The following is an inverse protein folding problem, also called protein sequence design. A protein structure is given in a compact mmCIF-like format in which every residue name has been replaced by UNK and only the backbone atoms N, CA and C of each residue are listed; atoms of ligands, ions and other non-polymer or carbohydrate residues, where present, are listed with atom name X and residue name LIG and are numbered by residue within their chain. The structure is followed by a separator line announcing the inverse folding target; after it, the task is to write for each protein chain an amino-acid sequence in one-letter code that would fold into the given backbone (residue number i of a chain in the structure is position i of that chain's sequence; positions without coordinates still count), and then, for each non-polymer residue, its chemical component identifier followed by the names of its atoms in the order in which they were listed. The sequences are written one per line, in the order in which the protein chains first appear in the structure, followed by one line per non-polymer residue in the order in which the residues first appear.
data_IF_436485034197
#
_entry.id   IF_436485034197
#
_cell.length_a   1.000
_cell.length_b   1.000
_cell.length_c   1.000
_cell.angle_alpha   90.00
_cell.angle_beta   90.00
_cell.angle_gamma   90.00
#
_symmetry.space_group_name_H-M   'P 1'
#
loop_
_entity.id
_entity.type
_entity.pdbx_description
1 polymer ?
#
# COMPACT_ATOMS: atom_id res chain seq x y z
N UNK A 1 -7.36 -11.25 19.22
CA UNK A 1 -7.46 -9.76 19.16
C UNK A 1 -9.05 -8.80 19.59
N UNK A 2 -10.51 -9.45 19.05
CA UNK A 2 -11.23 -8.97 19.03
C UNK A 2 -11.82 -9.46 21.07
N UNK A 3 -11.30 -10.43 20.95
CA UNK A 3 -11.30 -9.88 22.88
C UNK A 3 -10.75 -9.13 23.51
N UNK A 4 -9.80 -8.36 23.05
CA UNK A 4 -9.27 -7.33 23.62
C UNK A 4 -9.94 -6.07 23.06
N UNK A 5 -11.10 -5.76 22.51
CA UNK A 5 -11.48 -4.87 21.87
C UNK A 5 -11.44 -4.37 20.61
N UNK A 6 -10.36 -5.06 19.97
CA UNK A 6 -10.21 -4.74 18.27
C UNK A 6 -11.34 -4.77 17.33
N UNK A 7 -11.94 -3.58 17.00
CA UNK A 7 -12.96 -3.77 15.41
C UNK A 7 -12.58 -3.54 14.67
N UNK A 8 -12.64 -5.02 14.07
CA UNK A 8 -12.33 -5.16 12.36
C UNK A 8 -12.11 -4.14 11.50
N UNK A 9 -13.69 -3.61 11.82
CA UNK A 9 -14.44 -2.46 10.82
C UNK A 9 -13.34 -1.25 11.22
N UNK A 10 -12.91 -1.03 11.85
CA UNK A 10 -11.59 0.21 12.24
C UNK A 10 -10.51 -0.40 12.24
N UNK A 11 -9.79 -1.42 11.62
CA UNK A 11 -8.49 -1.90 11.23
C UNK A 11 -8.11 -1.87 10.09
N UNK A 12 -6.92 -1.15 9.63
CA UNK A 12 -6.48 -1.43 8.28
C UNK A 12 -5.25 -2.10 8.67
N UNK A 13 -4.40 -3.32 8.13
CA UNK A 13 -2.88 -3.73 7.86
C UNK A 13 -2.61 -3.64 6.64
N UNK A 14 -1.57 -3.27 7.17
CA UNK A 14 -0.37 -2.74 5.91
C UNK A 14 0.83 -4.19 5.56
N UNK A 15 1.11 -4.53 4.93
CA UNK A 15 2.03 -5.53 4.31
C UNK A 15 2.55 -5.01 3.39
N UNK A 16 3.73 -5.29 3.13
CA UNK A 16 5.17 -5.33 2.31
C UNK A 16 5.72 -6.88 1.63
N UNK A 17 5.94 -7.33 0.63
CA UNK A 17 6.49 -8.36 0.26
C UNK A 17 5.91 -9.68 0.81
N UNK A 18 6.64 -10.50 1.30
CA UNK A 18 6.05 -11.67 2.09
C UNK A 18 5.00 -11.46 3.18
N UNK A 19 5.55 -9.85 3.84
CA UNK A 19 4.37 -9.42 4.49
C UNK A 19 3.10 -9.53 4.72
N UNK A 20 2.76 -9.28 3.12
CA UNK A 20 1.11 -9.39 2.52
C UNK A 20 0.24 -10.67 2.64
N UNK A 21 0.94 -12.02 2.66
CA UNK A 21 0.54 -13.29 3.07
C UNK A 21 0.49 -12.83 4.96
N UNK A 22 0.82 -12.43 5.39
CA UNK A 22 1.16 -12.82 6.84
C UNK A 22 -0.23 -11.58 6.95
N UNK A 23 -0.36 -10.34 6.03
CA UNK A 23 -1.12 -9.30 6.40
C UNK A 23 -2.89 -10.14 5.97
N UNK A 24 -2.86 -10.82 5.20
CA UNK A 24 -4.05 -11.37 4.87
C UNK A 24 -4.59 -12.53 5.52
N UNK A 25 -3.48 -13.24 6.46
CA UNK A 25 -3.58 -13.92 7.28
C UNK A 25 -4.21 -13.39 8.55
N UNK A 26 -3.96 -12.40 8.66
CA UNK A 26 -3.91 -11.78 9.94
C UNK A 26 -5.78 -11.03 9.69
N UNK A 27 -5.99 -10.70 8.49
CA UNK A 27 -7.17 -10.05 8.01
C UNK A 27 -8.32 -11.46 8.42
N UNK A 28 -7.88 -12.63 7.95
CA UNK A 28 -8.76 -13.69 7.83
C UNK A 28 -9.20 -14.24 9.63
N UNK A 29 -7.96 -14.08 10.11
CA UNK A 29 -7.90 -14.17 11.62
C UNK A 29 -8.79 -13.36 12.44
N UNK A 30 -8.72 -12.31 12.40
CA UNK A 30 -9.73 -10.96 12.90
C UNK A 30 -10.84 -11.08 12.17
N UNK A 31 -12.07 -11.82 11.53
CA UNK A 31 -12.78 -11.71 10.97
C UNK A 31 -13.38 -13.22 10.91
N UNK A 32 -12.45 -14.16 11.31
CA UNK A 32 -13.27 -15.47 11.70
C UNK A 32 -14.66 -15.38 12.01
N UNK A 33 -14.91 -14.69 13.23
CA UNK A 33 -16.33 -14.76 13.87
C UNK A 33 -17.25 -13.44 13.05
N UNK A 34 -17.30 -13.45 12.03
CA UNK A 34 -17.84 -12.31 10.94
C UNK A 34 -17.28 -11.18 11.07
N UNK A 35 -17.63 -10.21 10.37
CA UNK A 35 -17.08 -8.69 9.76
C UNK A 35 -16.23 -8.92 8.39
N UNK A 36 -15.34 -7.60 8.49
CA UNK A 36 -14.30 -7.51 7.76
C UNK A 36 -13.34 -6.27 7.94
N UNK A 37 -12.01 -6.45 7.87
CA UNK A 37 -11.23 -5.18 7.87
C UNK A 37 -11.59 -4.10 7.28
N UNK A 38 -11.49 -2.77 7.58
CA UNK A 38 -11.82 -1.76 6.78
C UNK A 38 -11.10 -1.57 5.30
N UNK A 39 -9.49 -1.94 5.30
CA UNK A 39 -8.97 -1.92 4.49
C UNK A 39 -7.68 -2.79 4.55
N UNK A 40 -6.94 -3.46 3.21
CA UNK A 40 -6.08 -4.18 3.32
C UNK A 40 -4.99 -3.37 2.26
N UNK A 41 -3.98 -3.40 2.23
CA UNK A 41 -2.77 -2.45 1.70
C UNK A 41 -1.84 -3.18 1.65
N UNK A 42 -1.71 -3.94 0.59
CA UNK A 42 -0.58 -4.72 -0.21
C UNK A 42 0.29 -4.27 -1.00
N UNK A 43 1.74 -3.99 -0.61
CA UNK A 43 2.93 -3.57 -0.96
C UNK A 43 3.86 -4.35 -1.43
N UNK A 44 4.13 -4.41 -2.75
CA UNK A 44 4.80 -5.31 -3.72
C UNK A 44 4.33 -6.78 -3.19
N UNK A 45 3.24 -7.60 -3.45
CA UNK A 45 3.45 -9.00 -3.02
C UNK A 45 3.51 -9.54 -3.79
N UNK A 46 4.82 -10.83 -3.91
CA UNK A 46 5.72 -11.36 -4.74
C UNK A 46 4.13 -11.95 -5.34
N UNK A 47 4.12 -11.95 -6.87
CA UNK A 47 3.15 -12.72 -7.96
C UNK A 47 3.02 -13.85 -7.58
N UNK A 48 3.99 -15.08 -7.36
CA UNK A 48 4.36 -16.55 -7.11
C UNK A 48 2.70 -16.51 -5.82
N UNK A 49 2.63 -15.55 -5.00
CA UNK A 49 1.85 -15.57 -3.84
C UNK A 49 0.39 -15.45 -3.96
N UNK A 50 0.02 -14.44 -5.30
CA UNK A 50 -1.15 -14.37 -5.59
C UNK A 50 -2.01 -14.90 -5.01
N UNK A 51 -2.12 -16.38 -5.51
CA UNK A 51 -3.35 -17.51 -4.94
C UNK A 51 -3.76 -18.02 -3.83
N UNK A 52 -2.06 -17.70 -3.13
CA UNK A 52 -2.27 -17.38 -1.87
C UNK A 52 -2.96 -16.77 -1.07
N UNK A 53 -2.70 -15.46 -1.16
CA UNK A 53 -3.08 -14.25 -0.83
C UNK A 53 -4.51 -14.17 -1.35
N UNK A 54 -4.93 -13.82 -2.83
CA UNK A 54 -6.61 -13.67 -2.72
C UNK A 54 -7.41 -14.89 -2.97
N UNK A 55 -6.99 -15.88 -3.37
CA UNK A 55 -7.70 -16.96 -3.37
C UNK A 55 -7.52 -18.21 -1.94
N UNK A 56 -6.87 -18.49 -1.61
CA UNK A 56 -6.79 -19.55 -0.51
C UNK A 56 -7.49 -18.65 1.38
N UNK A 57 -6.29 -17.32 1.44
CA UNK A 57 -6.48 -16.58 2.64
C UNK A 57 -7.83 -15.62 1.90
N UNK A 58 -8.15 -15.76 0.54
CA UNK A 58 -9.18 -14.65 0.30
C UNK A 58 -9.55 -13.62 1.24
N UNK A 59 -8.06 -12.77 0.67
CA UNK A 59 -7.90 -11.26 1.12
C UNK A 59 -9.19 -10.61 0.91
N UNK A 60 -10.00 -10.60 -0.74
CA UNK A 60 -10.98 -9.54 -0.81
C UNK A 60 -12.14 -10.56 -0.01
N UNK A 61 -12.47 -11.16 0.77
CA UNK A 61 -13.51 -11.76 1.75
C UNK A 61 -13.81 -10.98 3.15
N UNK A 62 -12.16 -10.56 3.07
CA UNK A 62 -11.81 -10.25 4.67
C UNK A 62 -12.00 -9.37 5.09
N UNK A 63 -11.28 -7.86 4.01
CA UNK A 63 -11.41 -6.61 3.40
C UNK A 63 -12.09 -6.17 2.88
N UNK A 64 -13.29 -4.69 3.51
CA UNK A 64 -13.98 -3.78 2.68
C UNK A 64 -12.82 -3.08 1.15
N UNK A 65 -12.13 -2.97 1.49
CA UNK A 65 -10.91 -2.18 0.48
C UNK A 65 -9.52 -3.37 0.33
N UNK A 66 -9.19 -3.61 -0.67
CA UNK A 66 -8.32 -4.10 -1.00
C UNK A 66 -7.32 -3.50 -2.30
N UNK A 67 -5.97 -3.02 -1.59
CA UNK A 67 -5.17 -2.71 -2.49
C UNK A 67 -4.32 -3.34 -2.45
N UNK A 68 -3.40 -2.86 -4.11
CA UNK A 68 -2.54 -3.85 -4.34
C UNK A 68 -1.22 -2.78 -5.01
N UNK A 69 -0.77 -2.37 -4.42
CA UNK A 69 0.55 -1.38 -4.97
C UNK A 69 1.77 -2.34 -5.54
N UNK A 70 2.17 -2.30 -6.83
CA UNK A 70 2.83 -3.46 -7.54
C UNK A 70 4.05 -2.32 -8.35
N UNK A 71 5.29 -2.95 -8.03
CA UNK A 71 6.44 -1.88 -8.80
C UNK A 71 6.67 -3.27 -10.22
N UNK A 72 6.70 -2.46 -11.43
CA UNK A 72 7.21 -2.71 -12.16
C UNK A 72 8.53 -3.43 -12.60
N UNK A 73 9.63 -4.39 -13.42
CA UNK A 73 10.75 -4.45 -13.96
C UNK A 73 10.85 -5.55 -13.24
N UNK A 74 12.88 -5.68 -13.08
CA UNK A 74 13.57 -6.83 -12.78
C UNK A 74 13.91 -6.60 -11.30
N UNK A 75 13.49 -5.49 -10.74
CA UNK A 75 13.87 -5.54 -9.16
C UNK A 75 12.57 -5.09 -8.27
N UNK A 76 10.97 -5.36 -9.23
CA UNK A 76 9.75 -5.72 -8.39
C UNK A 76 9.43 -6.84 -8.27
N UNK A 77 9.05 -7.51 -7.48
CA UNK A 77 8.41 -8.76 -7.14
C UNK A 77 7.12 -9.03 -7.16
N UNK A 78 5.90 -8.01 -7.17
CA UNK A 78 4.82 -8.04 -7.59
C UNK A 78 4.44 -7.73 -9.19
N UNK A 79 3.00 -8.20 -9.37
CA UNK A 79 2.21 -7.75 -9.95
C UNK A 79 1.01 -7.05 -10.31
N UNK A 80 0.66 -7.17 -11.26
CA UNK A 80 -1.09 -6.19 -11.20
C UNK A 80 -1.85 -7.59 -10.64
N UNK A 81 -2.96 -7.85 -9.56
CA UNK A 81 -3.42 -8.89 -9.00
C UNK A 81 -5.02 -8.81 -9.88
N UNK A 82 -5.37 -9.49 -10.45
CA UNK A 82 -6.30 -9.83 -12.08
C UNK A 82 -7.56 -10.76 -10.94
N UNK A 83 -8.02 -9.71 -9.82
CA UNK A 83 -8.82 -10.72 -8.53
C UNK A 83 -10.31 -9.39 -8.59
N UNK A 84 -11.57 -9.63 -8.57
CA UNK A 84 -12.71 -8.90 -8.50
C UNK A 84 -12.39 -8.54 -7.01
N UNK A 85 -12.80 -6.97 -7.06
CA UNK A 85 -12.35 -6.23 -6.21
C UNK A 85 -11.14 -5.81 -5.13
N UNK A 86 -9.77 -5.91 -6.10
CA UNK A 86 -8.94 -5.58 -5.95
C UNK A 86 -8.44 -4.28 -6.68
N UNK A 87 -8.38 -3.06 -5.66
CA UNK A 87 -7.83 -2.36 -6.67
C UNK A 87 -6.40 -2.45 -7.17
N UNK A 88 -5.23 -2.24 -7.94
CA UNK A 88 -4.20 -2.33 -8.46
C UNK A 88 -3.59 -0.86 -8.90
N UNK A 89 -2.59 -0.34 -8.50
CA UNK A 89 -1.69 0.90 -8.22
C UNK A 89 -0.49 0.42 -8.91
N UNK A 90 0.29 0.69 -10.12
CA UNK A 90 1.54 0.67 -10.53
C UNK A 90 2.30 1.94 -10.01
N UNK A 91 2.92 1.05 -9.11
CA UNK A 91 4.29 2.14 -8.21
C UNK A 91 5.82 1.98 -9.33
N UNK A 92 5.99 3.33 -10.12
CA UNK A 92 7.20 2.90 -11.15
C UNK A 92 8.37 3.38 -9.99
N UNK A 93 9.24 2.71 -9.82
CA UNK A 93 10.09 3.57 -9.19
C UNK A 93 11.26 3.24 -10.44
N UNK A 94 12.29 4.58 -9.72
CA UNK A 94 13.26 4.36 -10.48
C UNK A 94 14.60 3.26 -10.68
N UNK A 95 14.21 2.71 -11.68
CA UNK A 95 15.03 1.30 -11.86
C UNK A 95 16.77 1.40 -11.66
N UNK A 96 17.06 0.43 -10.81
CA UNK A 96 18.15 0.58 -10.14
C UNK A 96 19.30 0.73 -11.55
N UNK A 97 20.35 1.38 -12.03
CA UNK A 97 21.20 1.26 -12.67
C UNK A 97 22.50 0.28 -12.55
N UNK A 98 22.54 -0.19 -13.68
CA UNK A 98 23.24 -1.75 -13.24
C UNK A 98 24.61 -1.21 -12.43
N UNK A 99 24.88 -1.76 -11.04
CA UNK A 99 26.45 -1.36 -10.50
C UNK A 99 25.89 -0.59 -9.41
N UNK A 100 24.71 0.08 -9.09
CA UNK A 100 24.72 0.41 -7.72
C UNK A 100 23.80 -0.14 -6.56
N UNK A 101 24.60 -0.56 -5.96
CA UNK A 101 23.75 -1.09 -4.67
C UNK A 101 23.14 -0.56 -3.76
N UNK A 102 22.75 0.83 -4.16
CA UNK A 102 21.47 1.50 -3.28
C UNK A 102 19.97 0.40 -3.45
N UNK A 103 19.74 0.25 -2.10
CA UNK A 103 18.78 -0.97 -2.06
C UNK A 103 17.51 -0.12 -2.20
N UNK A 104 17.70 1.22 -1.65
CA UNK A 104 16.79 2.27 -1.90
C UNK A 104 16.22 2.56 -3.22
N UNK A 105 16.94 2.51 -4.50
CA UNK A 105 16.43 2.45 -5.85
C UNK A 105 15.84 1.02 -6.33
N UNK A 106 16.17 -0.46 -5.67
CA UNK A 106 15.45 -1.23 -5.97
C UNK A 106 13.60 -0.63 -5.76
N UNK A 107 12.87 -1.23 -6.98
CA UNK A 107 11.48 -1.11 -7.04
C UNK A 107 10.97 -1.83 -5.82
N UNK A 108 11.16 -2.87 -5.44
CA UNK A 108 10.87 -3.84 -4.57
C UNK A 108 10.82 -2.93 -2.83
N UNK A 109 11.68 -2.73 -2.71
CA UNK A 109 11.76 -1.38 -1.61
C UNK A 109 11.55 -0.12 -1.66
N UNK A 110 11.39 0.57 -2.75
CA UNK A 110 11.03 1.41 -2.98
C UNK A 110 9.51 2.21 -3.26
N UNK A 111 8.47 1.35 -3.20
CA UNK A 111 7.35 1.19 -3.28
C UNK A 111 6.66 0.93 -1.20
N UNK A 112 7.53 1.01 -0.60
CA UNK A 112 7.46 1.13 0.76
C UNK A 112 7.89 2.50 1.11
N UNK A 113 8.64 3.21 0.59
CA UNK A 113 9.25 4.28 0.88
C UNK A 113 7.98 5.05 0.05
N UNK A 114 8.24 4.74 -1.17
CA UNK A 114 6.87 5.61 -1.95
C UNK A 114 5.69 5.24 -0.71
N UNK A 115 5.12 4.66 -0.38
CA UNK A 115 4.08 4.95 0.09
C UNK A 115 3.90 5.92 1.53
N UNK A 116 5.21 5.62 2.46
CA UNK A 116 5.57 6.53 3.38
C UNK A 116 5.26 7.84 3.24
N UNK A 117 5.98 8.00 1.70
CA UNK A 117 6.06 9.93 1.57
C UNK A 117 4.69 10.40 1.18
N UNK A 118 3.47 9.30 0.82
CA UNK A 118 2.22 9.87 0.03
C UNK A 118 1.83 10.19 1.40
N UNK A 119 1.98 9.67 2.84
CA UNK A 119 1.25 10.01 4.09
C UNK A 119 1.54 11.52 4.94
N UNK A 120 2.95 12.19 4.33
CA UNK A 120 3.34 13.10 4.35
C UNK A 120 2.55 14.45 3.19
N UNK A 121 1.99 13.63 2.30
CA UNK A 121 1.65 15.04 0.87
C UNK A 121 -0.08 14.46 0.58
N UNK A 122 -0.80 15.04 1.03
CA UNK A 122 -2.07 15.42 1.31
C UNK A 122 -2.62 15.18 -0.29
N UNK A 123 -1.90 16.05 -1.09
CA UNK A 123 -2.35 16.12 -2.37
C UNK A 123 -1.90 14.81 -3.80
N UNK A 124 -1.41 13.82 -2.73
CA UNK A 124 -1.40 12.74 -3.92
C UNK A 124 -2.64 11.82 -3.60
N UNK A 125 -2.88 11.53 -5.48
CA UNK A 125 -4.03 10.83 -5.41
C UNK A 125 -4.45 9.19 -4.67
N UNK A 126 -2.93 8.54 -4.84
CA UNK A 126 -3.18 7.11 -4.12
C UNK A 126 -1.52 6.96 -2.83
N UNK A 127 -1.92 5.81 -2.85
CA UNK A 127 -1.31 5.53 -1.17
C UNK A 127 -1.85 5.54 -0.15
N UNK A 128 -1.16 6.09 0.90
CA UNK A 128 -1.75 6.18 2.47
C UNK A 128 -3.17 7.57 2.30
N UNK A 129 -3.59 7.97 1.24
CA UNK A 129 -3.96 9.28 1.06
C UNK A 129 -5.63 8.11 0.63
N UNK A 130 -5.63 6.81 0.37
CA UNK A 130 -6.63 6.59 -0.44
C UNK A 130 -7.15 5.67 1.41
N UNK A 131 -6.36 5.48 2.16
CA UNK A 131 -6.67 5.01 3.14
C UNK A 131 -8.76 5.33 3.54
N UNK A 132 -9.21 4.44 4.06
CA UNK A 132 -10.34 4.76 4.55
C UNK A 132 -10.82 5.58 5.96
N UNK A 133 -9.26 5.62 6.44
CA UNK A 133 -9.56 6.57 8.10
C UNK A 133 -9.09 8.21 7.34
N UNK A 134 -8.78 8.43 6.26
CA UNK A 134 -8.49 9.88 6.12
C UNK A 134 -9.61 11.37 6.43
N UNK A 135 -11.04 10.89 5.90
CA UNK A 135 -11.69 11.50 6.28
C UNK A 135 -11.99 11.16 7.60
N UNK A 136 -11.66 10.67 8.69
CA UNK A 136 -12.63 10.51 9.79
C UNK A 136 -11.62 11.20 10.77
N UNK A 137 -10.38 11.51 10.58
CA UNK A 137 -9.51 12.63 11.24
C UNK A 137 -9.59 14.04 10.88
N UNK A 138 -9.78 14.36 9.66
CA UNK A 138 -10.28 15.86 8.87
C UNK A 138 -11.17 16.46 9.19
N UNK A 139 -12.49 16.05 9.53
CA UNK A 139 -13.42 17.07 9.42
C UNK A 139 -13.53 18.37 10.33
N UNK A 140 -12.36 18.91 10.99
CA UNK A 140 -12.01 19.75 11.85
C UNK A 140 -10.83 20.41 11.73
N UNK A 141 -9.69 20.06 10.76
CA UNK A 141 -8.76 20.79 10.41
C UNK A 141 -8.33 21.29 9.13
N UNK A 142 -8.54 22.05 8.61
CA UNK A 142 -8.56 22.94 7.38
C UNK A 142 -7.66 23.24 6.77
N UNK A 143 -6.93 23.23 5.43
CA UNK A 143 -5.67 23.16 4.24
C UNK A 143 -5.19 24.52 4.74
N UNK A 144 -3.91 24.09 5.46
CA UNK A 144 -2.46 25.18 4.63
C UNK A 144 -1.49 24.17 4.86
N UNK A 145 -1.20 23.76 3.33
CA UNK A 145 0.20 23.10 3.15
C UNK A 145 0.57 24.27 1.93
N UNK A 146 1.12 25.05 1.88
CA UNK A 146 2.43 25.89 1.29
C UNK A 146 3.42 24.83 0.20
N UNK A 147 2.91 24.59 -0.91
CA UNK A 147 4.24 23.93 -1.98
C UNK A 147 5.37 24.63 -1.55
N UNK A 148 6.37 24.19 -1.41
CA UNK A 148 7.80 24.82 -1.77
C UNK A 148 7.82 24.49 -2.83
N UNK A 149 7.60 25.54 -3.97
CA UNK A 149 8.11 24.99 -5.27
C UNK A 149 9.50 25.42 -5.36
N UNK A 150 10.34 24.10 -5.75
CA UNK A 150 11.46 24.02 -5.85
C UNK A 150 11.78 25.45 -7.43
N UNK A 151 12.13 26.16 -7.22
CA UNK A 151 13.44 27.39 -8.14
C UNK A 151 14.10 26.84 -9.12
N UNK A 152 13.92 27.12 -10.11
CA UNK A 152 14.94 26.17 -11.26
C UNK A 152 15.57 27.30 -12.04
N UNK A 153 16.55 27.41 -11.18
CA UNK A 153 17.72 28.99 -11.44
C UNK A 153 18.02 28.49 -13.15
N UNK A 154 17.94 29.91 -14.06
CA UNK A 154 18.48 29.18 -15.50
C UNK A 154 20.32 28.85 -15.41
N UNK A 155 19.96 27.95 -16.48
CA UNK A 155 21.30 27.87 -17.39
C UNK A 155 21.96 29.10 -17.73
N UNK A 156 22.86 29.44 -17.53
CA UNK A 156 23.81 30.46 -18.79
C UNK A 156 25.18 29.38 -19.08
N UNK A 157 25.28 29.91 -20.23
CA UNK A 157 26.27 29.18 -21.36
C UNK A 157 27.46 29.72 -20.76
#
# INVERSE_FOLDING_TARGET
LRARGIDPARTQIIGHSLGTVVAAQAAQCLTADGGCVAQLTLLDPPEDFHEEIFCKLGAVRHARVVENYWAPGISGFGAEAHYAGVRNYCVKGATPILGLVDLSMNNHVYVMRWYYETMRCPSMACGFQTSVFLDACGAQCGPTCEVAAESTGPLRR
#
